data_IF_578725062275
#
_entry.id   IF_578725062275
#
_cell.length_a   1.000
_cell.length_b   1.000
_cell.length_c   1.000
_cell.angle_alpha   90.00
_cell.angle_beta   90.00
_cell.angle_gamma   90.00
#
_symmetry.space_group_name_H-M   'P 1'
#
loop_
_entity.id
_entity.type
_entity.pdbx_description
1 polymer ?
#
# COMPACT_ATOMS: atom_id res chain seq x y z
N UNK A 1 22.86 0.24 -39.96
CA UNK A 1 24.51 0.11 -39.84
C UNK A 1 24.08 0.00 -38.06
N UNK A 2 24.97 -1.35 -37.13
CA UNK A 2 24.79 -0.61 -35.64
C UNK A 2 25.79 0.98 -35.30
N UNK A 3 25.04 1.52 -34.67
CA UNK A 3 25.71 2.45 -34.23
C UNK A 3 27.00 2.17 -33.42
N UNK A 4 28.47 2.57 -33.53
CA UNK A 4 29.39 2.40 -32.25
C UNK A 4 28.89 3.25 -31.67
N UNK A 5 28.91 2.28 -29.94
CA UNK A 5 29.15 3.15 -28.62
C UNK A 5 30.12 3.24 -28.32
N UNK A 6 30.11 4.70 -27.99
CA UNK A 6 30.98 5.76 -27.24
C UNK A 6 31.28 5.61 -26.02
N UNK A 7 32.56 5.83 -25.24
CA UNK A 7 32.92 5.71 -23.87
C UNK A 7 32.79 6.70 -23.39
N UNK A 8 32.41 6.94 -22.43
CA UNK A 8 32.24 8.41 -21.54
C UNK A 8 33.72 8.28 -20.59
N UNK A 9 34.41 9.34 -21.08
CA UNK A 9 35.35 10.07 -20.43
C UNK A 9 35.29 11.27 -19.12
N UNK A 10 36.25 11.18 -18.34
CA UNK A 10 35.61 12.47 -17.10
C UNK A 10 36.74 13.73 -17.67
N UNK A 11 37.64 13.11 -18.38
CA UNK A 11 39.29 14.23 -18.97
C UNK A 11 39.11 14.54 -20.26
N UNK A 12 39.79 14.82 -21.10
CA UNK A 12 39.68 15.26 -22.72
C UNK A 12 40.02 13.82 -23.53
N UNK A 13 39.10 13.69 -24.28
CA UNK A 13 38.94 12.24 -25.19
C UNK A 13 40.24 12.62 -25.46
N UNK A 14 41.01 11.25 -25.70
CA UNK A 14 42.34 10.77 -26.87
C UNK A 14 42.40 9.96 -27.05
N UNK A 15 41.44 8.85 -27.23
CA UNK A 15 41.00 7.71 -28.28
C UNK A 15 40.34 7.55 -28.85
N UNK A 16 40.27 6.85 -29.81
CA UNK A 16 38.80 6.74 -30.72
C UNK A 16 37.78 6.15 -30.31
N UNK A 17 36.57 6.35 -30.16
CA UNK A 17 35.36 6.58 -29.49
C UNK A 17 34.98 6.82 -28.26
N UNK A 18 36.06 7.94 -27.63
CA UNK A 18 35.93 8.64 -26.05
C UNK A 18 34.89 10.02 -26.84
N UNK A 19 34.27 9.94 -25.92
CA UNK A 19 33.81 11.35 -25.33
C UNK A 19 33.58 11.97 -24.14
N UNK A 20 33.37 13.24 -23.99
CA UNK A 20 33.22 14.15 -22.81
C UNK A 20 32.02 15.05 -22.73
N UNK A 21 31.33 15.37 -21.64
CA UNK A 21 30.63 16.63 -21.57
C UNK A 21 30.99 17.54 -20.39
N UNK A 22 31.11 18.40 -21.07
CA UNK A 22 31.83 20.24 -20.65
C UNK A 22 30.19 20.61 -19.74
N UNK A 23 29.87 20.59 -18.78
CA UNK A 23 28.58 20.90 -18.21
C UNK A 23 28.63 22.59 -18.14
N UNK A 24 30.15 22.87 -17.44
CA UNK A 24 30.27 24.50 -17.55
C UNK A 24 30.21 25.31 -18.69
N UNK A 25 30.16 24.66 -20.19
CA UNK A 25 30.72 25.44 -21.17
C UNK A 25 29.45 24.65 -22.36
N UNK A 26 28.50 23.73 -21.90
CA UNK A 26 27.43 23.10 -22.17
C UNK A 26 28.12 22.67 -23.65
N UNK A 27 29.35 22.11 -23.86
CA UNK A 27 29.88 21.48 -25.36
C UNK A 27 30.01 19.55 -24.58
N UNK A 28 29.46 19.53 -26.36
CA UNK A 28 30.84 17.68 -26.29
C UNK A 28 31.50 17.62 -26.45
N UNK A 29 32.63 17.19 -26.09
CA UNK A 29 34.13 17.07 -26.79
C UNK A 29 34.12 15.59 -27.35
N UNK A 30 35.07 15.25 -28.21
CA UNK A 30 34.39 13.64 -29.13
C UNK A 30 36.30 13.19 -29.49
N UNK A 31 36.54 12.55 -29.79
CA UNK A 31 38.31 12.16 -30.46
C UNK A 31 37.47 11.36 -31.41
N UNK A 32 38.60 12.20 -33.22
CA UNK A 32 38.19 11.67 -34.02
C UNK A 32 39.19 11.19 -34.01
N UNK A 33 40.24 10.01 -34.39
CA UNK A 33 41.37 9.84 -34.77
C UNK A 33 41.95 9.90 -36.02
N UNK A 34 41.25 10.90 -37.05
CA UNK A 34 41.68 11.06 -38.00
C UNK A 34 40.99 12.76 -38.39
N UNK A 35 42.20 13.79 -38.52
CA UNK A 35 41.02 14.88 -37.88
C UNK A 35 41.19 16.27 -38.97
N UNK A 36 40.05 15.16 -40.23
CA UNK A 36 39.69 15.57 -41.16
C UNK A 36 38.24 16.71 -40.83
N UNK A 37 38.03 17.89 -41.44
CA UNK A 37 36.36 18.29 -41.05
C UNK A 37 35.79 17.45 -41.86
N UNK A 38 36.16 16.74 -43.07
CA UNK A 38 34.92 15.82 -43.73
C UNK A 38 34.44 14.75 -42.90
N UNK A 39 35.13 14.04 -41.90
CA UNK A 39 35.31 13.05 -41.08
C UNK A 39 34.34 13.17 -40.03
N UNK A 40 34.48 14.39 -39.65
CA UNK A 40 32.93 15.03 -38.89
C UNK A 40 31.94 15.67 -39.73
N UNK A 41 31.81 16.08 -40.60
CA UNK A 41 30.61 16.12 -41.28
C UNK A 41 29.74 15.01 -41.89
N UNK A 42 30.68 14.00 -41.78
CA UNK A 42 29.73 12.96 -42.43
C UNK A 42 29.55 11.82 -41.10
N UNK A 43 29.76 12.36 -39.84
CA UNK A 43 29.31 11.38 -38.88
C UNK A 43 27.82 12.29 -38.20
N UNK A 44 26.81 11.17 -37.95
CA UNK A 44 25.24 11.51 -37.46
C UNK A 44 26.00 11.41 -35.89
N UNK A 45 25.25 12.46 -35.35
CA UNK A 45 25.14 12.30 -33.65
C UNK A 45 24.03 12.44 -32.97
N UNK A 46 23.51 10.91 -32.31
CA UNK A 46 22.19 11.15 -31.81
C UNK A 46 22.36 10.73 -30.14
N UNK A 47 21.91 11.71 -29.50
CA UNK A 47 21.76 11.40 -27.71
C UNK A 47 20.65 10.40 -27.86
N UNK A 48 20.18 9.70 -27.01
CA UNK A 48 19.29 8.79 -26.39
C UNK A 48 19.18 9.10 -24.73
N UNK A 49 17.99 9.44 -24.78
CA UNK A 49 18.03 9.54 -23.50
C UNK A 49 18.13 7.85 -22.80
N UNK A 50 18.88 7.71 -21.29
CA UNK A 50 18.93 6.58 -20.55
C UNK A 50 17.73 5.84 -20.39
N UNK A 51 17.78 4.54 -20.24
CA UNK A 51 16.35 3.83 -20.48
C UNK A 51 15.93 4.16 -18.62
N UNK A 52 16.97 4.42 -17.85
CA UNK A 52 16.41 4.25 -16.32
C UNK A 52 15.55 5.68 -16.19
N UNK A 53 16.06 6.85 -16.94
CA UNK A 53 15.22 8.39 -16.86
C UNK A 53 14.16 7.85 -17.47
N UNK A 54 13.56 7.23 -18.46
CA UNK A 54 12.43 7.38 -19.63
C UNK A 54 11.70 6.32 -18.72
N UNK A 55 12.09 4.94 -17.88
CA UNK A 55 11.05 4.47 -17.42
C UNK A 55 10.52 5.46 -16.44
N UNK A 56 11.11 5.76 -15.28
CA UNK A 56 10.99 6.72 -14.48
C UNK A 56 10.04 7.94 -14.65
N UNK A 57 10.12 8.76 -15.66
CA UNK A 57 8.95 9.37 -16.30
C UNK A 57 7.86 8.63 -16.58
N UNK A 58 7.80 7.62 -17.41
CA UNK A 58 6.45 6.43 -18.05
C UNK A 58 5.74 6.50 -16.46
N UNK A 59 6.78 6.23 -15.78
CA UNK A 59 6.11 5.61 -13.98
C UNK A 59 5.31 6.81 -13.32
N UNK A 60 6.29 7.92 -13.78
CA UNK A 60 5.40 8.94 -13.01
C UNK A 60 4.18 9.61 -13.73
N UNK A 61 4.53 9.48 -15.28
CA UNK A 61 3.01 9.33 -15.96
C UNK A 61 2.08 8.96 -15.75
N UNK A 62 2.21 7.65 -15.60
CA UNK A 62 0.82 6.81 -15.88
C UNK A 62 0.10 6.70 -13.81
N UNK A 63 1.04 7.37 -12.90
CA UNK A 63 1.04 7.48 -11.35
C UNK A 63 0.16 9.16 -11.49
N UNK A 64 0.20 9.67 -12.48
CA UNK A 64 -0.88 10.63 -12.35
C UNK A 64 -1.87 11.10 -13.59
N UNK A 65 -1.95 9.99 -14.27
CA UNK A 65 -2.78 9.60 -15.10
C UNK A 65 -3.88 8.50 -13.80
N UNK A 66 -3.66 7.34 -12.76
CA UNK A 66 -4.24 7.18 -12.01
C UNK A 66 -5.07 7.77 -11.02
N UNK A 67 -4.32 9.21 -10.37
CA UNK A 67 -4.66 10.18 -9.90
C UNK A 67 -5.86 10.58 -10.40
N UNK A 68 -5.45 10.79 -11.62
CA UNK A 68 -6.72 12.31 -12.32
C UNK A 68 -7.91 11.26 -12.85
N UNK A 69 -7.86 9.85 -12.33
CA UNK A 69 -9.17 8.93 -13.47
C UNK A 69 -9.73 8.36 -11.61
N UNK A 70 -9.35 7.75 -10.52
CA UNK A 70 -9.83 7.52 -9.72
C UNK A 70 -11.24 8.49 -9.15
N UNK A 71 -10.70 9.85 -9.28
CA UNK A 71 -12.06 10.54 -8.64
C UNK A 71 -11.63 10.37 -6.60
N UNK A 72 -11.00 9.42 -6.24
CA UNK A 72 -10.87 9.80 -4.60
C UNK A 72 -9.51 9.91 -4.07
N UNK A 73 -9.36 9.97 -3.02
CA UNK A 73 -7.88 10.55 -2.38
C UNK A 73 -7.53 8.76 -2.00
N UNK A 74 -5.84 9.29 -2.94
CA UNK A 74 -5.12 8.28 -2.72
C UNK A 74 -3.56 8.88 -1.58
N UNK A 75 -3.94 7.89 -0.40
CA UNK A 75 -3.14 8.11 0.87
C UNK A 75 -1.74 7.39 1.29
N UNK A 76 -0.70 7.78 1.65
CA UNK A 76 0.47 7.16 1.49
C UNK A 76 -0.22 6.08 3.14
N UNK A 77 0.73 4.76 2.92
CA UNK A 77 0.30 3.81 4.49
C UNK A 77 1.53 4.34 5.44
N UNK A 78 1.23 4.70 6.40
CA UNK A 78 1.83 5.19 7.72
C UNK A 78 2.27 4.06 8.57
N UNK A 79 3.57 3.84 8.76
CA UNK A 79 3.72 2.75 9.71
C UNK A 79 4.06 1.59 9.03
N UNK A 80 5.55 1.70 8.39
CA UNK A 80 6.39 0.54 8.45
C UNK A 80 6.12 -0.89 8.81
N UNK A 81 6.35 -0.43 10.31
CA UNK A 81 6.24 -1.81 11.09
C UNK A 81 4.50 -2.69 11.33
N UNK A 82 3.82 -2.06 10.58
CA UNK A 82 2.28 -2.94 10.65
C UNK A 82 2.30 -3.39 8.92
N UNK A 83 3.17 -3.43 8.09
CA UNK A 83 2.77 -3.70 6.85
C UNK A 83 3.44 -5.31 6.89
N UNK A 84 2.16 -6.54 6.03
CA UNK A 84 2.39 -7.28 6.23
C UNK A 84 3.72 -7.71 5.16
N UNK A 85 3.91 -8.82 5.28
CA UNK A 85 5.13 -9.18 4.09
C UNK A 85 6.88 -8.24 3.52
N UNK A 86 5.96 -7.19 2.49
CA UNK A 86 6.91 -6.35 2.26
C UNK A 86 6.42 -5.05 2.73
N UNK A 87 7.39 -4.26 2.84
CA UNK A 87 7.22 -2.75 3.76
C UNK A 87 6.73 -1.67 1.97
N UNK A 88 5.64 -2.14 1.68
CA UNK A 88 4.79 -1.35 0.76
C UNK A 88 3.78 0.46 1.15
N UNK A 89 4.80 1.18 0.44
CA UNK A 89 3.84 2.85 1.06
C UNK A 89 2.79 2.93 0.62
N UNK A 90 2.43 2.06 -0.11
CA UNK A 90 1.04 2.20 -0.97
C UNK A 90 0.53 0.91 -1.57
N UNK A 91 -0.51 0.60 -1.46
CA UNK A 91 -1.67 -0.71 -1.64
C UNK A 91 -0.78 -1.44 -3.07
N UNK A 92 -1.17 -2.74 -2.92
CA UNK A 92 -0.66 -3.54 -4.35
C UNK A 92 -1.36 -3.34 -5.29
N UNK A 93 -2.43 -3.20 -5.18
CA UNK A 93 -3.75 -3.25 -6.45
C UNK A 93 -3.08 -1.42 -6.92
N UNK A 94 -3.01 -0.38 -5.91
CA UNK A 94 -1.95 1.10 -7.69
C UNK A 94 -0.95 0.33 -8.14
N UNK A 95 0.12 -0.14 -6.70
CA UNK A 95 1.21 -0.71 -7.39
C UNK A 95 1.10 -1.14 -8.99
N UNK A 96 0.15 -2.53 -8.96
CA UNK A 96 0.28 -3.06 -10.28
C UNK A 96 -0.29 -2.71 -11.20
N UNK A 97 -1.74 -1.55 -11.08
CA UNK A 97 -2.13 -1.06 -11.84
C UNK A 97 -1.15 -0.31 -12.47
N UNK A 98 0.00 0.92 -11.93
CA UNK A 98 1.00 1.70 -12.35
C UNK A 98 2.08 0.82 -12.97
N UNK A 99 2.43 -0.75 -12.56
CA UNK A 99 3.34 -1.03 -13.54
C UNK A 99 3.02 -1.90 -14.77
N UNK A 100 1.24 -1.95 -14.54
CA UNK A 100 0.78 -1.92 -16.15
C UNK A 100 0.86 -1.35 -17.00
N UNK A 101 0.31 0.13 -17.03
CA UNK A 101 0.00 1.15 -17.64
C UNK A 101 1.72 1.58 -18.05
N UNK A 102 2.62 1.45 -16.91
CA UNK A 102 3.67 1.84 -17.46
C UNK A 102 4.81 0.74 -18.20
N UNK A 103 4.49 -0.48 -18.57
CA UNK A 103 5.06 -1.00 -19.43
C UNK A 103 3.96 -1.33 -20.33
N UNK A 104 2.49 -0.59 -20.42
CA UNK A 104 2.06 -0.25 -21.74
C UNK A 104 2.50 0.71 -22.74
N UNK A 105 2.72 1.36 -21.79
CA UNK A 105 3.69 2.43 -22.53
C UNK A 105 5.05 2.86 -23.36
N UNK A 106 5.48 1.85 -22.61
CA UNK A 106 7.15 1.61 -22.98
C UNK A 106 6.47 0.65 -24.25
N UNK A 107 5.79 -0.62 -23.90
CA UNK A 107 5.79 -1.43 -25.36
C UNK A 107 5.22 -1.18 -26.55
N UNK A 108 4.90 0.03 -26.65
CA UNK A 108 3.73 0.75 -27.45
C UNK A 108 4.76 1.10 -28.72
N UNK A 109 5.66 1.14 -28.66
CA UNK A 109 6.86 1.95 -29.77
C UNK A 109 6.94 0.58 -30.34
N UNK A 110 7.00 -0.26 -29.75
CA UNK A 110 7.49 -1.68 -30.33
C UNK A 110 6.42 -2.91 -30.78
N UNK A 111 5.39 -3.00 -30.06
CA UNK A 111 3.94 -4.00 -30.28
C UNK A 111 3.11 -3.06 -29.84
N UNK A 112 2.53 -2.39 -30.60
CA UNK A 112 0.91 -1.54 -30.13
C UNK A 112 -0.51 -2.81 -29.63
N UNK A 113 0.12 -4.15 -30.35
CA UNK A 113 -1.44 -4.96 -30.56
C UNK A 113 -1.09 -5.48 -28.63
N UNK A 114 0.58 -5.96 -28.30
CA UNK A 114 0.89 -6.19 -27.01
C UNK A 114 0.68 -5.13 -26.00
N UNK A 115 0.81 -3.72 -26.46
CA UNK A 115 0.41 -2.71 -25.58
C UNK A 115 -0.85 -2.57 -25.23
N UNK A 116 -1.87 -2.99 -26.56
CA UNK A 116 -3.41 -2.46 -26.03
C UNK A 116 -3.88 -3.70 -25.02
N UNK A 117 -3.14 -4.97 -25.45
CA UNK A 117 -3.62 -6.19 -24.39
C UNK A 117 -3.42 -5.96 -23.24
N UNK A 118 -2.34 -5.22 -22.30
CA UNK A 118 -1.32 -5.01 -21.50
C UNK A 118 -2.69 -3.85 -20.84
N UNK A 119 -2.68 -2.78 -21.71
CA UNK A 119 -3.43 -1.26 -21.10
C UNK A 119 -4.83 -1.75 -20.69
N UNK A 120 -5.50 -2.55 -21.60
CA UNK A 120 -6.62 -3.44 -21.39
C UNK A 120 -6.79 -4.15 -19.48
N UNK A 121 -5.94 -4.62 -19.73
CA UNK A 121 -6.04 -5.40 -18.21
C UNK A 121 -5.96 -4.21 -16.67
N UNK A 122 -5.81 -3.08 -17.50
CA UNK A 122 -5.50 -1.99 -16.74
C UNK A 122 -6.73 -1.04 -16.40
N UNK A 123 -7.02 -0.91 -18.01
CA UNK A 123 -8.40 0.08 -18.39
C UNK A 123 -8.65 -0.84 -19.63
N UNK A 124 -10.36 -1.11 -19.32
CA UNK A 124 -10.87 -2.11 -20.45
C UNK A 124 -12.25 -0.95 -21.24
N UNK A 125 -12.34 -1.06 -22.30
CA UNK A 125 -13.46 -0.35 -22.48
C UNK A 125 -14.50 -0.77 -22.06
N UNK A 126 -14.68 -2.17 -21.84
CA UNK A 126 -15.81 -2.66 -21.01
C UNK A 126 -15.62 -2.65 -19.89
N UNK A 127 -14.95 -1.81 -19.27
CA UNK A 127 -15.05 -1.29 -17.47
C UNK A 127 -14.66 -2.60 -16.56
N UNK A 128 -14.17 -3.78 -17.26
CA UNK A 128 -13.50 -4.57 -16.89
C UNK A 128 -12.11 -4.35 -15.81
N UNK A 129 -11.41 -3.49 -16.29
CA UNK A 129 -10.11 -2.93 -16.16
C UNK A 129 -9.99 -2.90 -14.22
N UNK A 130 -8.66 -3.15 -13.93
CA UNK A 130 -8.40 -3.39 -12.64
C UNK A 130 -8.55 -1.83 -12.01
N UNK A 131 -7.96 -0.71 -12.64
CA UNK A 131 -8.67 0.95 -12.14
C UNK A 131 -10.09 1.11 -12.34
N UNK A 132 -10.81 0.20 -13.24
CA UNK A 132 -12.68 0.52 -13.52
C UNK A 132 -12.80 -0.05 -12.71
N UNK A 133 -12.88 -1.02 -11.99
CA UNK A 133 -12.84 -1.73 -10.92
C UNK A 133 -13.11 -1.28 -9.61
N UNK A 134 -11.32 -0.47 -9.17
CA UNK A 134 -11.09 0.16 -8.38
C UNK A 134 -11.84 1.50 -8.12
N UNK A 135 -12.10 2.41 -9.09
CA UNK A 135 -13.36 3.51 -9.74
C UNK A 135 -14.71 3.04 -9.22
N UNK A 136 -14.94 1.85 -9.40
CA UNK A 136 -16.40 1.32 -9.18
C UNK A 136 -16.47 1.10 -7.13
N UNK A 137 -15.56 0.74 -7.04
CA UNK A 137 -15.77 0.30 -5.48
C UNK A 137 -15.51 -1.23 -5.19
N UNK A 138 -15.07 -2.17 -6.29
CA UNK A 138 -15.22 -3.81 -5.97
C UNK A 138 -13.93 -3.51 -5.32
N UNK A 139 -13.10 -2.71 -5.16
CA UNK A 139 -11.92 -2.78 -4.10
C UNK A 139 -11.66 -1.50 -3.06
N UNK A 140 -11.30 -1.30 -2.45
CA UNK A 140 -11.32 -0.59 -1.34
C UNK A 140 -9.76 -0.47 -1.07
N UNK A 141 -9.86 1.18 -0.65
CA UNK A 141 -8.17 1.47 -0.70
C UNK A 141 -8.30 1.53 1.26
N UNK A 142 -6.84 0.94 1.77
CA UNK A 142 -6.75 0.78 3.14
C UNK A 142 -6.96 1.86 3.87
N UNK A 143 -7.20 3.37 3.39
CA UNK A 143 -8.02 3.61 4.80
C UNK A 143 -9.62 4.60 3.74
N UNK A 144 -10.03 3.36 2.90
CA UNK A 144 -12.14 3.88 2.81
C UNK A 144 -12.22 2.63 3.51
N UNK A 145 -13.68 3.11 4.19
CA UNK A 145 -14.49 2.19 5.12
C UNK A 145 -14.91 1.61 4.18
N UNK A 146 -14.98 0.49 4.73
CA UNK A 146 -15.57 -0.36 4.05
C UNK A 146 -16.82 -1.05 5.36
N UNK A 147 -17.80 -2.05 4.67
CA UNK A 147 -18.97 -2.61 6.17
C UNK A 147 -18.01 -3.39 7.21
N UNK A 148 -16.60 -4.07 6.72
CA UNK A 148 -16.00 -5.03 7.09
C UNK A 148 -15.34 -4.09 8.40
N UNK A 149 -14.76 -3.13 7.57
CA UNK A 149 -13.87 -2.44 8.37
C UNK A 149 -14.83 -1.37 9.68
N UNK A 150 -16.15 -1.14 9.76
CA UNK A 150 -17.07 -1.06 10.20
C UNK A 150 -17.31 -2.13 11.34
N UNK A 151 -17.40 -3.56 11.04
CA UNK A 151 -17.08 -4.40 11.98
C UNK A 151 -15.69 -4.63 13.13
N UNK A 152 -14.96 -3.71 12.57
CA UNK A 152 -13.40 -3.67 13.32
C UNK A 152 -12.46 -4.47 12.67
N UNK A 153 -11.68 -4.23 12.10
CA UNK A 153 -10.11 -4.93 11.92
C UNK A 153 -9.03 -5.42 13.26
N UNK A 154 -9.12 -6.60 13.67
CA UNK A 154 -7.71 -6.67 14.28
C UNK A 154 -6.69 -6.74 13.79
N UNK A 155 -5.82 -6.13 14.20
CA UNK A 155 -4.22 -6.11 13.91
C UNK A 155 -3.24 -6.28 15.29
N UNK A 156 -1.82 -7.19 15.07
CA UNK A 156 -1.32 -7.64 15.96
C UNK A 156 -0.32 -5.99 15.99
N UNK A 157 -0.30 -5.58 17.23
CA UNK A 157 0.88 -4.78 17.62
C UNK A 157 2.07 -5.05 17.99
N UNK A 158 2.25 -5.92 18.69
CA UNK A 158 2.95 -6.66 19.67
C UNK A 158 2.81 -7.88 20.37
N UNK A 159 3.39 -8.83 19.96
CA UNK A 159 3.00 -9.71 20.94
C UNK A 159 4.37 -10.68 21.31
N UNK A 160 4.46 -11.80 22.07
CA UNK A 160 5.42 -12.32 22.47
C UNK A 160 5.20 -13.68 21.62
N UNK A 161 6.94 -14.45 21.10
CA UNK A 161 7.64 -15.37 20.17
C UNK A 161 6.48 -16.74 20.93
N UNK A 162 6.06 -16.68 22.13
CA UNK A 162 5.36 -17.75 22.84
C UNK A 162 4.13 -17.54 22.74
N UNK A 163 3.21 -16.18 22.17
CA UNK A 163 1.66 -16.15 22.18
C UNK A 163 1.10 -17.23 21.19
N UNK A 164 -0.15 -17.90 21.38
CA UNK A 164 -0.63 -18.77 20.74
C UNK A 164 -2.01 -18.55 20.80
N UNK A 165 -2.52 -17.47 21.67
CA UNK A 165 -3.90 -17.00 21.68
C UNK A 165 -3.91 -15.92 20.50
N UNK A 166 -5.35 -15.74 19.88
CA UNK A 166 -5.48 -14.47 18.79
C UNK A 166 -7.11 -14.62 19.19
N UNK A 167 -7.65 -13.20 19.01
CA UNK A 167 -8.85 -11.99 19.51
C UNK A 167 -9.88 -13.30 18.47
N UNK A 168 -10.94 -13.77 18.66
CA UNK A 168 -11.11 -14.70 17.88
C UNK A 168 -11.93 -13.76 16.55
N UNK A 169 -12.82 -13.42 17.24
CA UNK A 169 -13.99 -12.27 16.46
C UNK A 169 -14.32 -10.81 17.49
N UNK A 170 -14.44 -9.83 16.39
CA UNK A 170 -14.93 -9.23 17.17
C UNK A 170 -16.76 -8.94 16.32
N UNK A 171 -17.35 -8.35 17.50
CA UNK A 171 -19.09 -8.42 17.18
C UNK A 171 -19.62 -7.15 17.36
N UNK A 172 -19.77 -6.40 16.15
CA UNK A 172 -20.36 -5.10 16.88
C UNK A 172 -21.99 -5.09 16.84
N UNK A 173 -22.72 -4.11 18.04
CA UNK A 173 -23.94 -4.18 17.91
C UNK A 173 -24.19 -2.47 17.42
N UNK A 174 -25.10 -2.14 15.86
CA UNK A 174 -25.09 -1.02 15.18
C UNK A 174 -23.53 -0.18 15.04
N UNK A 175 -23.55 0.80 14.67
CA UNK A 175 -22.64 1.58 13.94
C UNK A 175 -21.79 2.15 15.05
N UNK A 176 -20.24 2.53 15.49
CA UNK A 176 -19.78 2.79 16.33
C UNK A 176 -20.17 4.22 16.14
N UNK A 177 -20.05 4.77 17.64
CA UNK A 177 -20.33 6.33 17.85
C UNK A 177 -19.01 7.39 17.93
N UNK A 178 -18.26 6.57 17.42
CA UNK A 178 -17.20 7.34 17.03
C UNK A 178 -16.55 7.61 15.52
N UNK A 179 -16.30 8.63 14.83
CA UNK A 179 -15.47 8.73 13.58
C UNK A 179 -14.56 8.01 13.41
N UNK A 180 -13.46 8.21 14.20
CA UNK A 180 -12.33 7.28 14.04
C UNK A 180 -11.83 7.16 15.65
N UNK A 181 -11.20 5.42 15.70
CA UNK A 181 -10.53 5.20 17.11
C UNK A 181 -9.67 4.04 16.99
N UNK A 182 -8.37 4.27 17.40
CA UNK A 182 -7.72 2.79 17.13
C UNK A 182 -8.01 2.36 18.62
N UNK A 183 -8.18 1.25 19.11
CA UNK A 183 -8.43 0.61 20.46
C UNK A 183 -7.73 -0.36 20.57
N UNK A 184 -6.91 -0.33 21.52
CA UNK A 184 -6.10 -1.50 21.84
C UNK A 184 -6.31 -2.30 22.85
N UNK A 185 -6.25 -3.40 22.28
CA UNK A 185 -6.53 -4.69 23.71
C UNK A 185 -5.13 -4.91 24.31
N UNK A 186 -5.10 -4.98 25.45
CA UNK A 186 -3.52 -5.31 26.31
C UNK A 186 -3.88 -6.46 27.28
N UNK A 187 -2.67 -7.04 27.18
CA UNK A 187 -3.22 -8.04 28.00
C UNK A 187 -2.35 -7.86 29.38
N UNK A 188 -3.16 -7.81 30.56
CA UNK A 188 -2.45 -7.17 31.62
C UNK A 188 -1.83 -8.17 32.67
N UNK A 189 -2.62 -9.74 32.45
CA UNK A 189 -2.33 -11.23 33.28
C UNK A 189 -2.61 -11.91 32.15
N UNK A 190 -1.29 -12.94 31.95
CA UNK A 190 -0.61 -13.71 30.96
C UNK A 190 -0.72 -15.08 31.44
N UNK A 191 -1.27 -15.63 30.78
CA UNK A 191 -1.62 -17.84 31.23
C UNK A 191 -2.31 -17.99 30.09
N UNK A 192 -2.23 -19.50 30.93
CA UNK A 192 -3.41 -20.11 29.34
C UNK A 192 -4.45 -20.07 29.77
N UNK A 193 -5.37 -19.78 28.57
CA UNK A 193 -6.83 -19.96 28.16
C UNK A 193 -7.10 -20.65 27.24
N UNK A 194 -7.88 -21.90 28.93
CA UNK A 194 -8.41 -23.16 28.06
C UNK A 194 -9.23 -23.70 28.41
N UNK A 195 -10.46 -24.20 27.58
CA UNK A 195 -11.23 -25.45 27.66
C UNK A 195 -11.78 -25.83 28.94
N UNK A 196 -12.80 -25.95 30.10
CA UNK A 196 -12.71 -26.32 31.56
C UNK A 196 -12.15 -26.21 31.97
N UNK A 197 -11.43 -24.70 31.92
CA UNK A 197 -10.11 -24.24 33.64
C UNK A 197 -10.82 -22.87 33.21
N UNK A 198 -11.06 -22.58 34.62
CA UNK A 198 -10.75 -20.90 34.52
C UNK A 198 -9.73 -20.14 34.45
N UNK A 199 -10.07 -19.16 33.87
CA UNK A 199 -9.09 -18.62 33.06
C UNK A 199 -8.75 -17.55 34.16
N UNK A 200 -6.68 -17.55 34.17
CA UNK A 200 -6.22 -16.77 34.76
C UNK A 200 -5.65 -15.36 33.72
N UNK A 201 -6.15 -15.39 32.69
CA UNK A 201 -5.63 -14.45 31.76
C UNK A 201 -6.68 -13.40 32.02
N UNK A 202 -6.38 -11.60 31.67
CA UNK A 202 -7.08 -10.52 32.40
C UNK A 202 -6.41 -9.54 31.05
N UNK A 203 -7.27 -8.88 30.51
CA UNK A 203 -7.33 -7.93 29.66
C UNK A 203 -8.03 -6.61 29.96
N UNK A 204 -7.46 -5.70 29.34
CA UNK A 204 -7.65 -4.02 29.36
C UNK A 204 -7.89 -4.16 27.89
N UNK A 205 -8.82 -2.52 28.15
CA UNK A 205 -9.30 -2.26 27.01
C UNK A 205 -9.17 -0.78 26.97
N UNK A 206 -8.03 0.02 25.89
CA UNK A 206 -7.70 1.72 25.76
C UNK A 206 -8.51 1.71 24.72
N UNK A 207 -8.99 3.49 24.89
CA UNK A 207 -9.68 3.96 23.95
C UNK A 207 -8.66 5.70 23.92
N UNK A 208 -9.11 6.56 22.63
CA UNK A 208 -8.86 7.81 22.76
C UNK A 208 -9.60 8.53 23.74
N UNK A 209 -8.78 9.90 24.71
CA UNK A 209 -9.07 10.98 24.80
C UNK A 209 -8.90 12.62 24.59
N UNK A 210 -9.38 13.01 25.02
CA UNK A 210 -8.80 14.81 24.41
C UNK A 210 -7.41 14.62 24.34
N UNK A 211 -6.51 14.08 24.76
CA UNK A 211 -4.58 14.17 25.15
C UNK A 211 -4.39 13.29 24.28
N UNK A 212 -4.74 12.42 23.52
CA UNK A 212 -4.27 11.20 22.50
C UNK A 212 -5.08 10.11 22.93
N UNK A 213 -4.46 9.23 22.13
CA UNK A 213 -4.34 7.44 21.57
C UNK A 213 -4.28 6.98 22.90
N UNK A 214 -4.91 5.93 23.27
CA UNK A 214 -4.48 5.09 24.13
C UNK A 214 -4.35 5.19 25.43
N UNK A 215 -5.21 6.87 26.14
CA UNK A 215 -4.77 8.25 26.81
C UNK A 215 -5.90 6.82 28.23
N UNK A 216 -6.90 6.93 27.68
CA UNK A 216 -8.50 5.94 28.40
C UNK A 216 -8.31 4.89 28.46
N UNK A 217 -8.41 4.42 29.86
CA UNK A 217 -8.89 2.70 30.15
C UNK A 217 -9.96 2.34 30.22
N UNK A 218 -10.95 1.94 29.53
CA UNK A 218 -12.46 1.49 29.76
C UNK A 218 -12.35 0.45 29.89
N UNK A 219 -11.80 -0.69 29.71
CA UNK A 219 -12.34 -2.07 30.85
C UNK A 219 -10.61 -2.39 31.08
N UNK A 220 -10.85 -2.58 32.61
CA UNK A 220 -9.59 -3.11 33.73
C UNK A 220 -9.63 -4.29 34.02
N UNK A 221 -8.76 -5.15 33.94
CA UNK A 221 -8.49 -6.32 34.83
C UNK A 221 -9.42 -7.23 33.99
N UNK A 222 -10.23 -7.63 33.27
CA UNK A 222 -11.51 -8.38 33.14
C UNK A 222 -10.95 -9.60 32.46
N UNK A 223 -11.25 -10.69 33.07
CA UNK A 223 -10.74 -12.05 33.19
C UNK A 223 -11.14 -12.56 31.84
N UNK A 224 -10.61 -13.43 31.10
CA UNK A 224 -10.99 -13.92 29.61
C UNK A 224 -11.58 -15.15 29.96
N UNK A 225 -12.77 -15.04 29.65
CA UNK A 225 -14.31 -16.38 29.87
C UNK A 225 -15.02 -17.02 28.80
N UNK A 226 -14.52 -16.58 27.28
CA UNK A 226 -14.44 -17.12 26.26
C UNK A 226 -16.01 -16.86 25.48
N UNK A 227 -16.76 -16.15 26.47
CA UNK A 227 -17.93 -15.43 25.46
C UNK A 227 -17.33 -13.87 24.89
N UNK A 228 -18.78 -13.21 24.28
CA UNK A 228 -18.46 -11.81 23.84
C UNK A 228 -18.25 -11.25 25.32
N UNK A 229 -17.48 -10.38 25.56
CA UNK A 229 -17.03 -10.01 26.49
C UNK A 229 -16.66 -8.32 25.93
N UNK A 230 -17.27 -7.77 26.73
CA UNK A 230 -17.19 -5.81 26.21
C UNK A 230 -16.19 -5.31 26.03
N UNK A 231 -16.11 -4.53 24.86
CA UNK A 231 -14.95 -3.67 24.56
C UNK A 231 -15.51 -2.21 24.76
N UNK A 232 -15.08 -1.32 23.22
CA UNK A 232 -15.49 0.15 23.71
C UNK A 232 -16.64 0.06 22.22
N UNK A 233 -17.41 1.13 21.92
CA UNK A 233 -18.06 1.89 21.26
C UNK A 233 -19.29 1.18 20.81
N UNK A 234 -19.69 -0.42 21.78
CA UNK A 234 -20.97 -1.36 21.58
C UNK A 234 -20.07 -2.09 20.49
N UNK A 235 -19.26 -2.74 20.63
CA UNK A 235 -18.57 -3.89 20.13
C UNK A 235 -17.92 -4.68 21.60
N UNK A 236 -17.69 -5.96 20.93
CA UNK A 236 -17.55 -7.10 21.97
C UNK A 236 -16.45 -7.72 21.11
N UNK A 237 -15.37 -8.39 22.35
CA UNK A 237 -14.33 -8.85 21.53
C UNK A 237 -14.49 -10.68 22.23
N UNK A 238 -14.28 -11.86 21.45
CA UNK A 238 -14.14 -13.16 21.70
C UNK A 238 -13.02 -13.84 21.41
N UNK A 239 -12.10 -14.26 22.50
CA UNK A 239 -11.00 -14.75 22.62
C UNK A 239 -10.72 -15.87 22.19
N UNK A 240 -9.93 -16.74 21.30
CA UNK A 240 -9.23 -17.97 21.24
C UNK A 240 -8.89 -18.55 22.64
N UNK A 241 -8.88 -19.60 22.40
CA UNK A 241 -8.19 -20.90 23.33
C UNK A 241 -6.65 -20.66 22.91
N UNK A 242 -5.72 -20.53 24.06
CA UNK A 242 -4.13 -20.18 23.59
C UNK A 242 -3.42 -19.90 24.95
N UNK A 243 -2.25 -19.59 24.65
CA UNK A 243 -1.52 -18.85 25.84
C UNK A 243 -0.78 -17.48 25.01
N UNK A 244 -1.80 -16.09 26.64
CA UNK A 244 -1.03 -15.16 26.15
C UNK A 244 -0.11 -14.55 26.97
N UNK A 245 0.60 -13.77 26.55
CA UNK A 245 1.64 -12.90 27.71
C UNK A 245 1.30 -11.67 28.20
N UNK A 246 1.25 -11.92 28.95
CA UNK A 246 1.46 -10.06 29.90
C UNK A 246 1.90 -8.83 28.92
N UNK A 247 1.51 -8.29 28.37
CA UNK A 247 2.00 -6.85 27.54
C UNK A 247 1.76 -7.00 26.28
N UNK A 248 1.11 -7.99 26.21
CA UNK A 248 1.17 -8.59 24.83
C UNK A 248 -0.16 -7.25 23.92
N UNK A 249 -0.08 -6.71 22.59
CA UNK A 249 -0.88 -5.79 22.30
C UNK A 249 -1.43 -6.00 20.97
N UNK A 250 -2.65 -5.41 21.14
CA UNK A 250 -4.06 -6.08 19.71
C UNK A 250 -4.37 -4.66 19.59
N UNK A 251 -4.37 -4.15 18.41
CA UNK A 251 -5.10 -3.26 17.62
C UNK A 251 -6.53 -3.64 16.93
N UNK A 252 -7.80 -2.70 17.83
CA UNK A 252 -8.96 -2.28 16.85
C UNK A 252 -9.22 -1.71 16.12
N UNK A 253 -9.64 -1.08 15.02
CA UNK A 253 -9.66 0.38 14.24
C UNK A 253 -10.31 -0.09 13.75
N UNK A 254 -11.82 0.80 14.69
CA UNK A 254 -13.54 1.38 14.33
C UNK A 254 -13.11 2.70 13.63
N UNK A 255 -13.95 2.61 12.32
CA UNK A 255 -14.09 3.68 11.45
C UNK A 255 -15.54 4.08 10.77
N UNK A 256 -16.41 5.09 10.71
CA UNK A 256 -17.33 4.93 10.29
C UNK A 256 -17.44 6.14 9.15
N UNK A 257 -18.20 5.87 8.22
CA UNK A 257 -18.72 6.84 7.20
C UNK A 257 -19.90 6.97 6.86
N UNK A 258 -20.72 7.99 6.42
CA UNK A 258 -21.67 8.09 5.87
C UNK A 258 -22.35 7.67 4.48
N UNK A 259 -21.04 6.88 4.12
CA UNK A 259 -21.50 6.15 2.55
C UNK A 259 -20.09 5.16 2.60
N UNK A 260 -20.22 4.04 3.04
CA UNK A 260 -19.37 3.05 3.20
C UNK A 260 -19.85 2.39 1.48
N UNK A 261 -18.11 2.29 1.12
CA UNK A 261 -18.11 2.03 -0.10
C UNK A 261 -18.16 0.64 -0.10
N UNK A 262 -19.20 0.13 -1.56
CA UNK A 262 -19.20 -1.63 -1.47
C UNK A 262 -20.45 -2.06 -0.99
N UNK A 263 -21.69 -0.91 -0.91
CA UNK A 263 -23.34 -1.81 -0.66
C UNK A 263 -23.93 -0.65 -0.95
N UNK A 264 -24.58 -2.33 -2.11
CA UNK A 264 -26.13 -2.12 -2.03
C UNK A 264 -26.73 -2.79 -0.88
N UNK A 265 -27.24 -2.01 -0.24
CA UNK A 265 -28.00 -2.41 1.05
C UNK A 265 -29.19 -2.90 0.06
N UNK A 266 -29.66 -3.99 -0.28
CA UNK A 266 -30.55 -5.15 0.18
C UNK A 266 -31.64 -4.48 0.92
N UNK A 267 -32.15 -3.62 1.05
CA UNK A 267 -33.68 -3.24 1.63
C UNK A 267 -34.58 -3.98 0.98
N UNK A 268 -34.39 -5.27 2.10
CA UNK A 268 -35.72 -6.24 1.95
C UNK A 268 -36.46 -5.39 2.79
N UNK A 269 -37.54 -4.63 1.79
CA UNK A 269 -38.81 -4.57 2.00
C UNK A 269 -39.58 -5.62 2.43
N UNK A 270 -39.85 -6.10 3.74
CA UNK A 270 -41.06 -7.03 4.05
C UNK A 270 -42.10 -6.07 4.07
N UNK A 271 -43.04 -6.00 2.92
CA UNK A 271 -44.43 -5.90 2.84
C UNK A 271 -45.34 -7.12 4.00
#
# INVERSE_FOLDING_TARGET
>A
MDGAEQTYVSDTPNAMNEFAYQSASDRLDVYIGGSSVADMNSRNWEESMDFSTLKTAVVNESSDLIRSYINRPIYRRKNADLQGASSRDYDFILVRINALLAAADLVRRFDEEKADEIYAKALSPDGDGLLDRLKRGDFALWHETTNRSEDGIVQVVSINGSTTGYPRDIKMYGPPNVDYDEVRLVIETGGTFAPGVSSPVKFDVYVKNDNGLRMQKVVDAETMNGSYQTMAYGAMVAWQPGVYVASDEFSVIFQSSDVAIGSVKSSQIYR
#
